data_IF_055275926422
#
_entry.id   IF_055275926422
#
_cell.length_a   1.000
_cell.length_b   1.000
_cell.length_c   1.000
_cell.angle_alpha   90.00
_cell.angle_beta   90.00
_cell.angle_gamma   90.00
#
_symmetry.space_group_name_H-M   'P 1'
#
loop_
_entity.id
_entity.type
_entity.pdbx_description
1 polymer ?
#
# COMPACT_ATOMS: atom_id res chain seq x y z
N UNK A 1 29.79 -14.88 12.99
CA UNK A 1 29.36 -13.65 12.54
C UNK A 1 28.74 -13.96 10.70
N UNK A 2 27.96 -12.83 10.83
CA UNK A 2 27.11 -12.76 9.54
C UNK A 2 28.06 -12.62 8.25
N UNK A 3 28.26 -13.48 7.20
CA UNK A 3 28.97 -13.17 6.36
C UNK A 3 28.76 -12.40 4.90
N UNK A 4 29.18 -10.74 5.36
CA UNK A 4 28.51 -10.01 4.17
C UNK A 4 29.47 -9.86 3.32
N UNK A 5 28.28 -10.04 2.59
CA UNK A 5 29.54 -9.46 1.03
C UNK A 5 29.74 -8.02 0.58
N UNK A 6 30.88 -7.84 -0.08
CA UNK A 6 31.70 -6.42 -0.72
C UNK A 6 30.37 -5.57 -1.04
N UNK A 7 29.43 -6.27 -1.90
CA UNK A 7 28.55 -4.97 -2.14
C UNK A 7 27.16 -6.40 -2.81
N UNK A 8 26.19 -4.99 -2.33
CA UNK A 8 24.61 -5.50 -2.44
C UNK A 8 23.92 -4.48 -3.53
N UNK A 9 22.59 -5.02 -4.53
CA UNK A 9 21.91 -4.16 -5.03
C UNK A 9 20.12 -4.81 -4.98
N UNK A 10 19.88 -3.96 -4.45
CA UNK A 10 18.38 -4.39 -4.48
C UNK A 10 17.27 -3.64 -5.02
N UNK A 11 16.60 -3.66 -5.99
CA UNK A 11 16.06 -3.04 -6.84
C UNK A 11 15.10 -3.87 -7.53
N UNK A 12 14.20 -2.81 -8.38
CA UNK A 12 13.15 -3.21 -8.48
C UNK A 12 11.60 -2.63 -8.63
N UNK A 13 10.28 -2.71 -9.06
CA UNK A 13 9.23 -1.93 -9.10
C UNK A 13 8.38 -2.63 -7.42
N UNK A 14 8.76 -3.08 -6.13
CA UNK A 14 7.96 -3.29 -5.40
C UNK A 14 8.80 -3.00 -4.18
N UNK A 15 8.39 -1.09 -4.39
CA UNK A 15 9.29 -0.11 -3.72
C UNK A 15 8.84 -0.56 -2.06
N UNK A 16 7.60 -1.04 -1.71
CA UNK A 16 7.74 -1.81 0.13
C UNK A 16 8.38 -2.65 0.72
N UNK A 17 8.79 -3.23 -0.80
CA UNK A 17 9.17 -4.98 -0.12
C UNK A 17 10.78 -4.29 0.00
N UNK A 18 11.83 -3.17 -1.33
CA UNK A 18 13.12 -2.60 -1.14
C UNK A 18 12.91 -2.07 0.24
N UNK A 19 12.21 -1.12 0.35
CA UNK A 19 12.14 -0.30 1.70
C UNK A 19 12.47 -1.03 3.12
N UNK A 20 11.54 -2.00 3.34
CA UNK A 20 11.89 -3.41 4.36
C UNK A 20 13.39 -3.90 4.33
N UNK A 21 13.40 -4.25 3.00
CA UNK A 21 15.05 -4.78 3.04
C UNK A 21 16.02 -3.63 3.55
N UNK A 22 15.84 -2.52 2.93
CA UNK A 22 17.15 -1.51 3.29
C UNK A 22 17.02 -0.91 5.01
N UNK A 23 15.91 -1.24 5.57
CA UNK A 23 15.59 -0.93 6.98
C UNK A 23 16.04 -2.24 7.68
N UNK A 24 16.04 -4.01 7.05
CA UNK A 24 16.47 -4.58 7.79
C UNK A 24 18.07 -4.71 7.98
N UNK A 25 18.59 -4.36 6.53
CA UNK A 25 20.26 -4.33 6.19
C UNK A 25 20.89 -3.03 7.37
N UNK A 26 19.85 -2.25 7.39
CA UNK A 26 20.75 -0.95 8.03
C UNK A 26 20.82 -1.55 9.07
N UNK A 27 19.45 -2.04 10.14
CA UNK A 27 19.66 -2.64 11.77
C UNK A 27 20.38 -3.69 11.88
N UNK A 28 20.85 -4.60 10.62
CA UNK A 28 22.20 -5.60 10.70
C UNK A 28 23.46 -4.90 10.79
N UNK A 29 23.42 -3.83 10.19
CA UNK A 29 24.38 -2.52 9.82
C UNK A 29 24.91 -2.32 11.20
N UNK A 30 23.96 -2.06 12.00
CA UNK A 30 24.26 -1.16 13.31
C UNK A 30 24.65 -1.85 14.37
N UNK A 31 24.07 -3.16 14.17
CA UNK A 31 24.11 -3.92 15.21
C UNK A 31 25.49 -4.66 14.81
N UNK A 32 25.92 -4.73 14.03
CA UNK A 32 27.53 -5.56 13.64
C UNK A 32 28.79 -4.15 14.02
N UNK A 33 28.36 -3.06 13.34
CA UNK A 33 29.40 -2.19 13.64
C UNK A 33 28.85 -0.81 14.41
N UNK A 34 27.79 -0.89 15.10
CA UNK A 34 27.50 -0.02 15.65
C UNK A 34 26.92 1.23 14.45
N UNK A 35 26.16 2.37 15.25
CA UNK A 35 25.98 3.75 14.57
C UNK A 35 26.91 4.19 13.54
N UNK A 36 28.00 4.75 14.05
CA UNK A 36 29.31 4.72 13.29
C UNK A 36 29.62 4.27 12.40
N UNK A 37 29.84 2.80 12.39
CA UNK A 37 30.30 2.33 11.04
C UNK A 37 28.90 2.25 9.60
N UNK A 38 27.98 3.12 9.90
CA UNK A 38 26.95 2.85 8.84
C UNK A 38 26.87 4.22 8.26
N UNK A 39 26.91 4.52 7.06
CA UNK A 39 26.78 5.63 6.47
C UNK A 39 25.73 5.84 5.00
N UNK A 40 24.92 6.54 5.34
CA UNK A 40 23.81 6.49 4.84
C UNK A 40 23.55 7.98 3.61
N UNK A 41 23.35 7.31 1.84
CA UNK A 41 23.78 8.62 1.30
C UNK A 41 22.20 8.45 0.06
N UNK A 42 21.33 9.33 0.40
CA UNK A 42 19.78 9.95 0.17
C UNK A 42 20.22 11.38 -0.72
N UNK A 43 19.17 11.32 -1.31
CA UNK A 43 18.71 12.40 -2.50
C UNK A 43 20.26 12.80 -3.20
N UNK A 44 20.49 14.28 -2.76
CA UNK A 44 21.69 14.36 -3.73
C UNK A 44 22.75 14.48 -3.30
N UNK A 45 22.83 13.85 -2.38
CA UNK A 45 24.08 12.76 -1.28
C UNK A 45 24.65 11.66 -1.74
N UNK A 46 23.67 11.01 -2.18
CA UNK A 46 23.72 9.75 -3.35
C UNK A 46 24.50 9.72 -4.84
N UNK A 47 24.57 11.12 -5.02
CA UNK A 47 25.69 11.39 -6.31
C UNK A 47 26.78 9.80 -6.62
N UNK A 48 26.64 9.45 -7.96
CA UNK A 48 28.42 8.89 -8.34
C UNK A 48 29.30 9.19 -7.76
N UNK A 49 29.75 10.11 -7.84
CA UNK A 49 31.10 10.61 -7.51
C UNK A 49 31.02 10.56 -5.91
N UNK A 50 30.37 11.25 -5.33
CA UNK A 50 30.44 11.42 -3.78
C UNK A 50 30.11 9.80 -3.10
N UNK A 51 29.35 8.54 -3.61
CA UNK A 51 29.68 7.39 -3.18
C UNK A 51 30.40 6.67 -3.24
N UNK A 52 31.43 7.23 -4.75
CA UNK A 52 33.13 6.29 -5.12
C UNK A 52 33.75 6.72 -3.98
N UNK A 53 33.34 8.55 -3.80
CA UNK A 53 34.13 9.29 -3.14
C UNK A 53 34.58 8.55 -1.29
N UNK A 54 33.54 8.32 -0.91
CA UNK A 54 33.12 7.25 -0.05
C UNK A 54 33.53 6.61 0.46
N UNK A 55 33.70 5.29 -1.27
CA UNK A 55 34.01 4.16 -1.24
C UNK A 55 36.12 4.11 -0.98
N UNK A 56 36.62 5.25 -1.30
CA UNK A 56 37.94 5.29 -1.85
C UNK A 56 37.91 5.62 -0.39
N UNK A 57 37.65 6.49 0.65
CA UNK A 57 38.14 7.12 1.58
C UNK A 57 38.55 5.82 2.79
N UNK A 58 39.44 6.60 3.04
CA UNK A 58 40.03 5.36 4.63
C UNK A 58 39.45 5.87 5.37
N UNK A 59 39.21 5.07 6.64
CA UNK A 59 38.42 5.43 7.78
C UNK A 59 38.44 4.71 8.70
N UNK A 60 39.08 5.13 9.85
CA UNK A 60 39.93 4.79 11.45
C UNK A 60 38.48 3.84 11.95
N UNK A 61 37.74 3.41 11.44
CA UNK A 61 36.40 2.91 12.15
C UNK A 61 37.00 1.50 12.14
N UNK A 62 37.22 1.01 13.58
CA UNK A 62 37.37 -0.20 14.28
C UNK A 62 35.89 -0.99 13.62
N UNK A 63 36.20 -2.27 12.82
CA UNK A 63 35.64 -3.36 12.61
C UNK A 63 35.18 -2.54 10.84
N UNK A 64 33.17 -3.27 10.16
CA UNK A 64 33.26 -2.95 9.16
C UNK A 64 32.47 -2.05 9.10
N UNK A 65 32.80 -1.35 7.54
CA UNK A 65 32.37 -0.23 7.19
C UNK A 65 31.06 -0.52 6.31
N UNK A 66 29.50 0.05 6.33
CA UNK A 66 28.24 -0.25 6.14
C UNK A 66 28.04 1.29 5.26
N UNK A 67 27.98 1.18 3.87
CA UNK A 67 27.46 2.16 3.09
C UNK A 67 26.09 1.88 1.95
N UNK A 68 25.33 2.94 2.64
CA UNK A 68 23.79 2.78 2.70
C UNK A 68 22.88 3.38 1.55
N UNK A 69 23.12 3.13 0.15
CA UNK A 69 22.76 4.39 -0.78
C UNK A 69 21.33 4.13 -1.53
N UNK A 70 20.44 4.83 -1.30
CA UNK A 70 19.34 4.86 -1.72
C UNK A 70 19.21 5.56 -3.54
N UNK A 71 18.42 5.13 -4.14
CA UNK A 71 18.13 6.31 -5.34
C UNK A 71 19.20 5.98 -6.58
N UNK A 72 19.29 4.63 -6.72
CA UNK A 72 20.35 3.91 -7.92
C UNK A 72 19.73 4.03 -9.27
N UNK A 73 18.85 4.01 -8.99
CA UNK A 73 18.10 4.27 -10.30
C UNK A 73 18.12 5.38 -11.17
N UNK A 74 18.10 6.47 -10.47
CA UNK A 74 18.59 7.47 -11.49
C UNK A 74 20.07 8.44 -12.01
N UNK A 75 20.50 7.18 -11.53
CA UNK A 75 22.02 7.28 -12.12
C UNK A 75 22.05 7.33 -13.51
N UNK A 76 22.69 7.91 -13.87
CA UNK A 76 23.56 8.24 -15.35
C UNK A 76 24.65 6.41 -15.77
N UNK A 77 24.48 6.09 -16.89
CA UNK A 77 25.16 4.81 -17.48
C UNK A 77 26.80 5.70 -17.29
N UNK A 78 26.97 6.90 -17.98
CA UNK A 78 28.40 7.41 -18.36
C UNK A 78 28.76 7.73 -16.28
N UNK A 79 27.93 8.11 -15.53
CA UNK A 79 28.64 8.56 -14.20
C UNK A 79 28.89 7.20 -13.29
N UNK A 80 28.01 6.45 -13.51
CA UNK A 80 28.73 5.05 -13.22
C UNK A 80 29.49 4.09 -13.43
N UNK A 81 29.79 4.34 -15.06
CA UNK A 81 31.16 3.90 -15.44
C UNK A 81 32.37 4.86 -14.81
N UNK A 82 32.31 5.97 -14.93
CA UNK A 82 33.53 6.82 -14.60
C UNK A 82 33.54 6.37 -13.23
N UNK A 83 32.87 6.59 -12.48
CA UNK A 83 33.03 6.62 -10.90
C UNK A 83 32.86 5.63 -10.14
N UNK A 84 31.74 4.95 -10.40
CA UNK A 84 31.56 3.66 -9.70
C UNK A 84 31.99 2.84 -9.78
N UNK A 85 32.21 2.44 -10.86
CA UNK A 85 33.04 0.94 -11.31
C UNK A 85 34.49 0.91 -10.74
N UNK A 86 35.50 1.81 -10.98
CA UNK A 86 36.62 1.44 -10.26
C UNK A 86 36.33 1.57 -8.82
N UNK A 87 35.54 2.28 -8.19
CA UNK A 87 35.37 2.19 -7.14
C UNK A 87 34.84 0.90 -6.39
N UNK A 88 33.83 0.52 -7.23
CA UNK A 88 33.07 -1.05 -6.37
C UNK A 88 34.12 -1.95 -6.92
N UNK A 89 35.04 -2.33 -7.95
CA UNK A 89 36.41 -3.06 -7.88
C UNK A 89 37.07 -3.10 -6.95
N UNK A 90 37.41 -2.06 -6.31
CA UNK A 90 38.40 -1.76 -5.71
C UNK A 90 37.65 -1.64 -4.06
N UNK A 91 36.70 -2.46 -3.61
CA UNK A 91 36.09 -2.38 -2.27
C UNK A 91 37.01 -3.15 -1.09
N UNK A 92 37.45 -2.61 -0.34
CA UNK A 92 38.19 -3.39 1.06
C UNK A 92 37.52 -4.27 1.39
N UNK A 93 37.91 -5.68 2.15
CA UNK A 93 37.80 -6.80 2.95
C UNK A 93 36.37 -5.95 4.03
N UNK A 94 36.52 -4.83 4.54
CA UNK A 94 35.71 -4.91 5.61
C UNK A 94 35.03 -3.40 5.24
N UNK A 95 34.79 -2.97 3.97
CA UNK A 95 33.50 -2.70 3.70
C UNK A 95 32.67 -3.40 2.93
N UNK A 96 31.17 -2.84 3.35
CA UNK A 96 30.44 -3.08 2.89
C UNK A 96 29.08 -1.77 1.84
N UNK A 97 28.60 -2.42 0.49
CA UNK A 97 28.13 -1.55 0.33
C UNK A 97 26.79 -1.89 -0.44
N UNK A 98 25.25 -1.16 -0.17
CA UNK A 98 24.53 -1.74 -0.45
C UNK A 98 23.54 -0.27 -1.19
N UNK A 99 23.43 -0.78 -2.47
CA UNK A 99 22.36 0.24 -3.24
C UNK A 99 21.10 -0.30 -3.23
N UNK A 100 20.50 0.72 -3.35
CA UNK A 100 18.71 0.39 -3.54
C UNK A 100 17.80 1.25 -4.62
N UNK A 101 17.45 0.78 -5.33
CA UNK A 101 16.97 1.66 -6.78
C UNK A 101 14.93 0.93 -6.90
N UNK A 102 14.63 2.08 -6.55
CA UNK A 102 12.65 1.83 -6.86
C UNK A 102 12.57 2.79 -8.28
N UNK A 103 12.48 1.01 -9.04
CA UNK A 103 12.14 0.84 -10.45
C UNK A 103 10.28 1.86 -10.88
N UNK A 104 10.47 3.06 -11.89
CA UNK A 104 9.14 3.22 -12.30
C UNK A 104 9.35 3.62 -13.29
N UNK A 105 7.87 2.75 -14.75
CA UNK A 105 8.26 3.12 -15.94
C UNK A 105 9.42 2.89 -16.82
N UNK A 106 10.13 4.31 -17.16
CA UNK A 106 11.33 3.91 -17.70
C UNK A 106 12.68 4.13 -16.97
N UNK A 107 12.68 4.39 -15.56
CA UNK A 107 13.58 4.23 -14.51
C UNK A 107 13.97 3.44 -14.17
N UNK A 108 15.13 2.77 -14.49
CA UNK A 108 15.41 1.48 -14.32
C UNK A 108 17.00 1.57 -13.89
N UNK A 109 17.21 1.21 -12.72
CA UNK A 109 18.77 0.74 -12.52
C UNK A 109 19.50 -0.03 -13.34
N UNK A 110 20.57 1.00 -13.85
CA UNK A 110 21.68 0.32 -15.07
C UNK A 110 22.79 -1.04 -15.23
N UNK A 111 22.31 -1.59 -16.10
CA UNK A 111 22.37 -2.85 -16.21
C UNK A 111 24.49 -2.70 -15.85
N UNK A 112 24.74 -1.60 -15.71
CA UNK A 112 26.61 -1.43 -15.74
C UNK A 112 26.78 -1.65 -14.01
N UNK A 113 25.80 -1.54 -13.28
CA UNK A 113 25.47 -1.54 -11.69
C UNK A 113 25.16 -2.90 -11.26
N UNK A 114 24.36 -3.26 -12.16
CA UNK A 114 24.11 -5.18 -11.90
C UNK A 114 25.35 -5.58 -11.86
N UNK A 115 25.96 -5.05 -13.32
CA UNK A 115 27.21 -6.40 -13.66
C UNK A 115 28.54 -6.32 -12.67
N UNK A 116 28.34 -4.66 -12.13
CA UNK A 116 29.77 -4.31 -11.47
C UNK A 116 29.86 -4.80 -9.66
N UNK A 117 28.16 -5.00 -9.56
CA UNK A 117 28.52 -5.73 -8.08
C UNK A 117 28.17 -7.04 -8.37
N UNK A 118 27.85 -7.75 -9.36
CA UNK A 118 28.18 -8.76 -9.92
C UNK A 118 29.66 -9.81 -9.82
N UNK A 119 30.68 -8.77 -10.50
CA UNK A 119 31.75 -8.82 -10.74
C UNK A 119 32.55 -8.89 -9.64
N UNK A 120 32.05 -7.88 -8.26
CA UNK A 120 32.69 -7.50 -7.22
C UNK A 120 32.43 -9.04 -6.25
N UNK A 121 31.48 -10.01 -6.11
CA UNK A 121 31.31 -11.10 -5.71
C UNK A 121 30.16 -11.00 -4.99
N UNK A 122 29.22 -9.78 -4.94
CA UNK A 122 28.00 -9.41 -4.51
C UNK A 122 26.89 -10.49 -4.88
N UNK A 123 25.81 -9.52 -4.44
CA UNK A 123 24.45 -9.77 -4.57
C UNK A 123 23.29 -8.94 -5.18
N UNK A 124 22.95 -9.69 -6.16
CA UNK A 124 21.51 -8.90 -6.41
C UNK A 124 20.35 -9.38 -6.58
N UNK A 125 19.38 -8.16 -6.17
CA UNK A 125 18.25 -9.09 -5.66
C UNK A 125 17.26 -7.90 -6.67
N UNK A 126 16.11 -9.03 -7.75
CA UNK A 126 14.92 -7.93 -7.77
C UNK A 126 13.94 -7.88 -7.37
N UNK A 127 13.39 -7.19 -6.37
CA UNK A 127 11.90 -7.14 -6.40
C UNK A 127 10.92 -6.76 -6.93
N UNK A 128 9.76 -8.07 -7.04
CA UNK A 128 8.61 -6.92 -8.49
C UNK A 128 7.83 -7.50 -7.73
N UNK A 129 6.45 -6.65 -7.98
CA UNK A 129 5.05 -6.15 -7.95
C UNK A 129 4.93 -7.72 -8.65
N UNK A 130 3.99 -8.49 -7.86
CA UNK A 130 3.61 -10.03 -7.94
C UNK A 130 2.01 -9.56 -8.81
N UNK A 131 2.25 -10.76 -9.73
CA UNK A 131 0.44 -10.49 -10.29
C UNK A 131 -0.59 -10.97 -9.56
N UNK A 132 -1.87 -10.54 -9.85
CA UNK A 132 -2.63 -11.09 -8.82
C UNK A 132 -3.21 -12.66 -8.90
N UNK A 133 -2.57 -13.58 -9.59
CA UNK A 133 -2.79 -15.17 -9.59
C UNK A 133 -1.20 -15.49 -8.64
N UNK A 134 -0.82 -15.07 -8.71
CA UNK A 134 0.96 -15.10 -8.01
C UNK A 134 0.79 -15.47 -6.35
N UNK A 135 -0.29 -14.05 -6.39
CA UNK A 135 -0.52 -13.34 -4.58
C UNK A 135 -0.90 -14.40 -3.11
N UNK A 136 -2.13 -15.18 -3.86
CA UNK A 136 -2.12 -16.56 -2.69
C UNK A 136 -0.91 -17.67 -2.83
N UNK A 137 -0.22 -18.07 -3.59
CA UNK A 137 1.12 -18.72 -3.22
C UNK A 137 1.88 -17.53 -2.29
N UNK A 138 2.41 -16.67 -2.86
CA UNK A 138 3.21 -15.35 -1.84
C UNK A 138 2.87 -15.55 -0.26
N UNK A 139 1.48 -15.27 -0.34
CA UNK A 139 1.05 -15.28 0.86
C UNK A 139 0.49 -16.56 1.95
N UNK A 140 0.74 -17.24 1.25
CA UNK A 140 1.35 -18.92 1.99
C UNK A 140 2.43 -19.04 2.28
N UNK A 141 3.52 -18.65 1.66
CA UNK A 141 4.69 -18.23 1.53
C UNK A 141 5.29 -17.34 3.45
N UNK A 142 5.04 -15.76 3.01
CA UNK A 142 4.72 -15.16 4.04
C UNK A 142 4.32 -15.79 5.29
N UNK A 143 2.92 -16.62 5.48
CA UNK A 143 2.46 -16.95 6.10
C UNK A 143 2.86 -18.01 7.26
N UNK A 144 4.16 -18.95 6.46
CA UNK A 144 4.73 -19.68 7.13
C UNK A 144 5.94 -18.91 7.68
N UNK A 145 6.59 -17.88 7.13
CA UNK A 145 7.69 -16.62 7.74
C UNK A 145 7.43 -16.08 9.12
N UNK A 146 5.99 -15.70 9.06
CA UNK A 146 5.19 -15.41 10.51
C UNK A 146 4.57 -16.36 11.49
N UNK A 147 5.00 -17.95 10.74
CA UNK A 147 4.75 -18.87 12.13
C UNK A 147 3.37 -19.49 12.03
N UNK A 148 2.86 -19.06 10.81
CA UNK A 148 1.10 -19.59 10.66
C UNK A 148 0.86 -20.42 9.46
N UNK A 149 -0.02 -20.94 9.77
CA UNK A 149 -0.68 -22.21 8.48
C UNK A 149 -1.65 -20.90 7.48
N UNK A 150 -1.76 -20.74 6.15
CA UNK A 150 -2.67 -20.29 5.65
C UNK A 150 -2.86 -21.05 4.63
N UNK A 151 -5.20 -21.34 4.58
CA UNK A 151 -5.09 -22.37 3.58
C UNK A 151 -5.39 -21.83 2.09
N UNK A 152 -5.63 -22.40 1.02
CA UNK A 152 -5.25 -21.82 -0.58
C UNK A 152 -6.91 -20.92 -0.06
N UNK A 153 -7.67 -21.30 0.17
CA UNK A 153 -9.10 -20.53 -0.06
C UNK A 153 -9.08 -19.27 0.54
N UNK A 154 -8.18 -19.40 1.76
CA UNK A 154 -8.14 -17.98 2.90
C UNK A 154 -7.35 -17.23 2.41
N UNK A 155 -6.19 -17.63 1.48
CA UNK A 155 -5.19 -16.61 0.48
C UNK A 155 -5.91 -16.04 -0.20
N UNK A 156 -7.16 -16.68 -1.63
CA UNK A 156 -7.61 -16.36 -2.39
C UNK A 156 -8.95 -15.20 -1.40
N UNK A 157 -9.19 -15.55 0.04
CA UNK A 157 -10.41 -14.87 0.63
C UNK A 157 -9.33 -13.05 0.54
N UNK A 158 -8.27 -13.52 1.26
CA UNK A 158 -7.08 -12.36 1.76
C UNK A 158 -7.87 -11.34 0.14
N UNK A 159 -7.06 -12.07 -0.76
CA UNK A 159 -6.86 -11.34 -2.05
C UNK A 159 -8.38 -10.35 -2.73
N UNK A 160 -9.24 -11.10 -2.37
CA UNK A 160 -10.56 -10.91 -2.19
C UNK A 160 -10.76 -9.81 -1.51
N UNK A 161 -10.66 -9.65 -0.58
CA UNK A 161 -10.84 -8.24 0.16
C UNK A 161 -10.05 -7.23 0.55
N UNK A 162 -9.14 -7.61 0.39
CA UNK A 162 -7.82 -6.22 0.58
C UNK A 162 -7.31 -5.81 -0.82
N UNK A 163 -7.66 -6.85 -1.94
CA UNK A 163 -6.96 -6.54 -3.47
C UNK A 163 -5.83 -7.17 -3.50
N UNK A 164 -5.06 -6.19 -4.50
CA UNK A 164 -3.66 -6.70 -4.93
C UNK A 164 -2.45 -5.92 -4.58
N UNK A 165 -2.50 -5.34 -3.78
CA UNK A 165 -1.73 -4.41 -3.16
C UNK A 165 -1.26 -5.26 -1.96
N UNK A 166 0.44 -5.82 -2.46
CA UNK A 166 1.17 -6.98 -1.97
C UNK A 166 1.25 -6.22 0.07
N UNK A 167 1.46 -5.36 -0.12
CA UNK A 167 1.90 -4.07 1.76
C UNK A 167 0.72 -4.61 2.26
N UNK A 168 -0.18 -4.07 1.73
CA UNK A 168 -1.72 -4.36 2.34
C UNK A 168 -2.08 -5.42 2.89
N UNK A 169 -2.05 -6.52 1.86
CA UNK A 169 -2.17 -8.21 1.69
C UNK A 169 -1.37 -8.55 3.12
N UNK A 170 0.22 -8.20 3.53
CA UNK A 170 0.89 -8.87 4.25
C UNK A 170 0.55 -7.79 5.70
N UNK A 171 0.55 -6.45 6.05
CA UNK A 171 -0.62 -5.75 7.18
C UNK A 171 -1.47 -7.06 7.81
N UNK A 172 -2.41 -7.15 6.93
CA UNK A 172 -4.01 -7.78 6.88
C UNK A 172 -3.52 -9.18 7.40
N UNK A 173 -2.14 -10.09 7.19
CA UNK A 173 -2.00 -11.52 7.06
C UNK A 173 -1.34 -11.16 8.17
N UNK A 174 0.01 -10.20 8.80
CA UNK A 174 0.42 -10.13 10.01
C UNK A 174 -0.62 -9.74 11.29
N UNK A 175 -1.73 -9.24 10.61
CA UNK A 175 -3.30 -8.70 11.64
C UNK A 175 -3.49 -10.12 12.27
N UNK A 176 -3.70 -10.99 11.34
CA UNK A 176 -4.80 -12.33 11.73
C UNK A 176 -3.21 -13.32 11.90
N UNK A 177 -2.05 -12.96 11.94
CA UNK A 177 -1.26 -13.83 12.77
C UNK A 177 -0.89 -13.54 14.02
N UNK A 178 -0.83 -12.17 14.34
CA UNK A 178 -1.03 -11.60 15.72
C UNK A 178 -2.42 -12.29 16.81
N UNK A 179 -3.44 -12.16 16.04
CA UNK A 179 -4.49 -12.37 16.78
C UNK A 179 -4.94 -13.58 16.86
N UNK A 180 -4.70 -14.64 16.15
CA UNK A 180 -4.74 -16.38 16.51
C UNK A 180 -3.88 -17.12 17.10
N UNK A 181 -2.35 -15.84 17.30
CA UNK A 181 -1.58 -17.18 17.86
C UNK A 181 -0.50 -17.61 16.84
N UNK A 182 0.73 -17.98 17.35
CA UNK A 182 1.85 -18.46 16.70
C UNK A 182 1.47 -19.97 16.23
N UNK A 183 1.46 -20.58 15.31
CA UNK A 183 0.71 -21.94 14.81
C UNK A 183 0.24 -22.07 14.68
N UNK A 184 -0.97 -21.19 14.42
CA UNK A 184 -2.20 -21.14 14.00
C UNK A 184 -2.52 -21.38 12.56
N UNK A 185 -3.99 -21.94 12.33
CA UNK A 185 -3.85 -22.32 11.02
C UNK A 185 -4.75 -21.53 10.48
N UNK A 186 -5.31 -20.44 9.47
CA UNK A 186 -5.62 -19.36 9.01
C UNK A 186 -6.60 -19.83 8.10
N UNK A 187 -7.68 -20.65 7.68
CA UNK A 187 -9.13 -21.10 7.23
C UNK A 187 -9.65 -19.34 6.32
N UNK A 188 -10.63 -19.91 5.35
CA UNK A 188 -11.63 -18.84 4.55
C UNK A 188 -12.15 -18.12 5.43
N UNK A 189 -12.81 -18.72 6.47
CA UNK A 189 -14.10 -18.31 7.68
C UNK A 189 -13.26 -17.60 8.66
N UNK A 190 -12.02 -17.68 9.37
CA UNK A 190 -11.01 -16.50 10.11
C UNK A 190 -10.80 -15.18 8.94
N UNK A 191 -10.42 -15.24 8.14
CA UNK A 191 -10.28 -14.09 7.14
C UNK A 191 -11.30 -13.78 6.30
N UNK A 192 -12.64 -14.12 6.36
CA UNK A 192 -14.34 -13.31 6.41
C UNK A 192 -14.70 -13.15 7.80
N UNK A 193 -14.02 -13.55 8.63
CA UNK A 193 -14.48 -12.93 10.24
C UNK A 193 -13.66 -11.69 10.11
N UNK A 194 -12.81 -11.90 10.07
CA UNK A 194 -11.77 -10.19 10.15
C UNK A 194 -12.26 -9.09 8.85
N UNK A 195 -12.56 -9.62 8.17
CA UNK A 195 -12.72 -8.24 7.10
C UNK A 195 -14.31 -8.20 7.31
N UNK A 196 -15.16 -8.48 8.24
CA UNK A 196 -16.46 -8.27 8.15
C UNK A 196 -16.48 -7.63 9.74
N UNK A 197 -15.39 -7.14 10.69
CA UNK A 197 -14.32 -6.82 11.65
C UNK A 197 -14.10 -5.41 11.11
N UNK A 198 -13.40 -5.02 9.86
CA UNK A 198 -12.51 -4.35 9.33
C UNK A 198 -13.33 -3.19 9.37
N UNK A 199 -13.09 -1.98 10.00
CA UNK A 199 -13.28 -0.49 9.87
C UNK A 199 -13.64 -0.27 8.25
N UNK A 200 -12.83 -0.11 7.33
CA UNK A 200 -12.52 -0.28 5.76
C UNK A 200 -13.92 -1.15 5.51
N UNK A 201 -14.57 -2.33 5.65
CA UNK A 201 -15.62 -3.19 5.23
C UNK A 201 -16.82 -2.43 5.38
N UNK A 202 -16.64 -1.87 7.38
CA UNK A 202 -17.85 -1.47 7.93
C UNK A 202 -18.23 -0.04 7.52
N UNK A 203 -17.55 0.51 6.76
CA UNK A 203 -17.35 1.65 5.88
C UNK A 203 -18.04 2.01 4.93
N UNK A 204 -17.74 0.47 3.74
CA UNK A 204 -17.55 0.29 2.42
C UNK A 204 -19.70 -0.34 2.84
N UNK A 205 -20.19 -0.57 3.66
CA UNK A 205 -21.53 -1.50 4.22
C UNK A 205 -22.29 0.02 4.49
N UNK A 206 -21.65 0.96 5.37
CA UNK A 206 -22.52 2.13 5.28
C UNK A 206 -22.77 2.67 3.68
N UNK A 207 -22.13 2.88 2.88
CA UNK A 207 -21.84 3.19 1.52
C UNK A 207 -22.61 2.87 0.77
N UNK A 208 -22.80 1.28 0.68
CA UNK A 208 -23.63 0.49 0.00
C UNK A 208 -25.60 0.53 0.75
N UNK A 209 -25.31 0.45 1.86
CA UNK A 209 -26.92 1.03 2.40
C UNK A 209 -27.19 2.61 2.53
N UNK A 210 -26.06 3.18 2.47
CA UNK A 210 -27.43 4.42 2.02
C UNK A 210 -27.41 4.41 0.23
N UNK A 211 -26.37 3.95 -0.50
CA UNK A 211 -26.86 4.36 -1.96
C UNK A 211 -28.25 3.24 -2.03
N UNK A 212 -28.31 2.18 -1.59
CA UNK A 212 -29.69 1.42 -1.82
C UNK A 212 -30.50 2.12 -0.86
N UNK A 213 -30.63 2.94 -0.40
CA UNK A 213 -31.64 3.64 0.40
C UNK A 213 -32.37 2.80 1.45
N UNK A 214 -31.24 2.06 2.00
CA UNK A 214 -32.24 1.44 3.45
C UNK A 214 -31.99 2.22 4.71
N UNK A 215 -32.57 2.89 5.12
CA UNK A 215 -32.73 4.35 6.51
C UNK A 215 -32.10 3.05 7.31
N UNK A 216 -33.03 2.02 7.52
CA UNK A 216 -32.61 1.45 8.38
C UNK A 216 -31.24 0.80 8.83
N UNK A 217 -30.97 -0.16 7.55
CA UNK A 217 -29.26 -0.63 7.77
C UNK A 217 -28.67 0.46 7.62
N UNK A 218 -28.50 1.27 7.17
CA UNK A 218 -27.60 2.71 7.33
C UNK A 218 -27.39 3.16 8.71
N UNK A 219 -28.56 3.51 9.12
CA UNK A 219 -28.26 3.70 10.64
C UNK A 219 -27.83 2.71 11.32
N UNK A 220 -28.13 1.55 11.08
CA UNK A 220 -27.60 0.40 12.23
C UNK A 220 -25.95 0.34 11.75
N UNK A 221 -25.21 0.41 10.59
CA UNK A 221 -24.01 0.58 9.81
C UNK A 221 -23.41 1.46 10.44
N UNK A 222 -23.66 3.17 10.71
CA UNK A 222 -23.66 3.90 11.11
C UNK A 222 -23.34 3.83 12.41
N UNK A 223 -24.34 3.85 13.55
CA UNK A 223 -24.12 3.34 14.77
C UNK A 223 -22.84 2.11 15.38
N UNK A 224 -22.83 0.70 14.42
CA UNK A 224 -21.69 0.06 14.63
C UNK A 224 -20.33 0.71 14.44
N UNK A 225 -20.09 1.78 13.06
CA UNK A 225 -19.04 2.32 13.12
C UNK A 225 -18.50 3.39 14.25
N UNK A 226 -19.73 4.41 14.70
CA UNK A 226 -19.65 5.20 15.84
C UNK A 226 -18.90 4.41 16.80
N UNK A 227 -19.86 3.09 17.75
CA UNK A 227 -19.31 2.59 18.43
C UNK A 227 -17.76 2.18 18.41
N UNK A 228 -17.35 1.69 17.70
CA UNK A 228 -15.48 1.91 17.26
C UNK A 228 -15.09 3.38 17.26
N UNK A 229 -15.67 4.70 17.28
CA UNK A 229 -14.97 5.61 17.57
C UNK A 229 -15.14 6.26 16.13
N UNK A 230 -15.55 5.92 15.27
CA UNK A 230 -15.53 6.63 13.81
C UNK A 230 -16.48 7.78 13.68
N UNK A 231 -15.78 8.78 13.52
CA UNK A 231 -17.20 10.40 13.22
C UNK A 231 -17.02 10.03 11.58
N UNK A 232 -18.72 10.07 11.54
CA UNK A 232 -19.25 10.31 10.28
C UNK A 232 -19.23 11.08 9.44
N UNK A 233 -18.83 12.72 9.96
CA UNK A 233 -18.30 13.75 9.47
C UNK A 233 -16.16 13.68 8.65
N UNK A 234 -16.21 12.06 9.24
CA UNK A 234 -14.80 12.00 8.78
C UNK A 234 -14.94 11.24 7.27
N UNK A 235 -15.67 10.35 7.36
CA UNK A 235 -16.46 9.92 6.62
C UNK A 235 -17.22 10.36 5.02
N UNK A 236 -17.65 11.37 5.38
CA UNK A 236 -18.53 12.50 4.34
C UNK A 236 -17.86 12.79 3.34
N UNK A 237 -16.67 13.01 2.68
CA UNK A 237 -15.74 13.04 1.31
C UNK A 237 -16.02 11.71 0.84
N UNK A 238 -16.13 10.38 1.58
CA UNK A 238 -15.86 9.29 0.85
C UNK A 238 -17.57 8.98 0.87
N UNK A 239 -18.14 9.24 1.74
CA UNK A 239 -19.58 8.99 1.29
C UNK A 239 -20.40 9.92 -0.02
N UNK A 240 -20.02 10.78 0.00
CA UNK A 240 -20.56 12.11 -1.53
C UNK A 240 -19.66 11.57 -2.60
N UNK A 241 -18.37 11.33 -2.61
CA UNK A 241 -17.91 10.95 -4.09
C UNK A 241 -18.45 9.58 -4.40
N UNK A 242 -18.67 8.76 -3.47
CA UNK A 242 -19.26 7.12 -4.01
C UNK A 242 -21.24 7.60 -4.61
N UNK A 243 -21.55 8.25 -3.44
CA UNK A 243 -22.98 9.02 -4.04
C UNK A 243 -23.40 9.60 -5.44
N UNK A 244 -22.14 10.53 -5.77
CA UNK A 244 -21.86 11.25 -6.55
C UNK A 244 -21.83 10.26 -8.08
N UNK A 245 -21.06 9.22 -7.82
CA UNK A 245 -20.54 8.66 -8.80
C UNK A 245 -21.61 7.80 -9.23
N UNK A 246 -22.72 6.92 -8.33
CA UNK A 246 -23.61 6.01 -8.64
C UNK A 246 -24.45 7.52 -9.47
N UNK A 247 -24.93 8.67 -8.98
CA UNK A 247 -25.94 9.51 -9.38
C UNK A 247 -25.33 9.87 -11.03
N UNK A 248 -24.19 10.09 -11.17
CA UNK A 248 -23.35 10.16 -12.39
C UNK A 248 -23.92 9.12 -13.49
N UNK A 249 -23.54 7.78 -12.84
CA UNK A 249 -24.05 6.67 -13.62
C UNK A 249 -25.59 6.70 -13.89
N UNK A 250 -26.81 6.90 -13.22
CA UNK A 250 -28.15 6.88 -12.70
C UNK A 250 -28.42 7.48 -13.78
N UNK A 251 -27.81 8.99 -13.70
CA UNK A 251 -28.38 10.16 -14.85
C UNK A 251 -27.98 9.54 -16.19
N UNK A 252 -26.95 9.07 -16.42
CA UNK A 252 -26.37 8.39 -17.91
C UNK A 252 -27.44 7.58 -18.46
N UNK A 253 -27.68 6.70 -17.39
CA UNK A 253 -28.74 5.43 -17.77
C UNK A 253 -30.12 6.17 -18.40
N UNK A 254 -30.51 6.99 -17.07
CA UNK A 254 -32.15 7.66 -17.39
C UNK A 254 -31.69 8.71 -19.12
N UNK A 255 -30.54 9.04 -19.35
CA UNK A 255 -30.47 10.14 -20.82
C UNK A 255 -30.16 9.15 -22.01
N UNK A 256 -30.23 7.18 -21.42
CA UNK A 256 -30.51 6.54 -22.50
C UNK A 256 -29.05 5.99 -23.20
N UNK A 257 -28.13 6.29 -22.25
CA UNK A 257 -26.96 5.80 -22.46
C UNK A 257 -26.32 4.32 -22.34
N UNK A 258 -25.66 3.29 -23.53
CA UNK A 258 -25.72 2.05 -22.60
C UNK A 258 -25.02 1.91 -21.87
N UNK A 259 -24.60 0.95 -21.08
CA UNK A 259 -23.70 0.47 -19.77
C UNK A 259 -22.31 0.13 -20.49
N UNK A 260 -22.26 -0.40 -21.71
CA UNK A 260 -21.08 -0.85 -22.48
C UNK A 260 -20.43 0.85 -22.56
N UNK A 261 -21.00 1.75 -23.02
CA UNK A 261 -20.72 3.24 -23.50
C UNK A 261 -20.07 3.94 -22.06
N UNK A 262 -20.82 3.81 -20.88
CA UNK A 262 -20.67 4.13 -19.97
C UNK A 262 -19.29 3.55 -19.44
N UNK A 263 -19.44 2.35 -19.15
CA UNK A 263 -18.02 1.76 -18.93
C UNK A 263 -16.73 1.67 -19.67
N UNK A 264 -16.94 2.55 -20.78
CA UNK A 264 -15.72 2.59 -21.85
C UNK A 264 -14.75 3.75 -21.34
N UNK A 265 -15.76 4.70 -20.51
CA UNK A 265 -15.50 6.18 -20.22
C UNK A 265 -15.00 6.20 -18.72
N UNK A 266 -15.10 5.25 -17.93
CA UNK A 266 -15.16 5.53 -16.50
C UNK A 266 -13.54 4.73 -16.65
N UNK A 267 -13.00 5.23 -15.45
CA UNK A 267 -11.52 4.58 -14.71
C UNK A 267 -12.39 3.00 -13.64
N UNK A 268 -11.77 2.18 -13.79
CA UNK A 268 -11.87 1.10 -13.01
C UNK A 268 -12.04 -0.52 -13.40
N UNK A 269 -11.87 -0.96 -12.37
CA UNK A 269 -11.95 -2.88 -12.88
C UNK A 269 -13.37 -3.01 -13.45
N UNK A 270 -13.25 -3.35 -14.30
CA UNK A 270 -14.38 -4.14 -15.19
C UNK A 270 -15.44 -4.76 -14.33
N UNK A 271 -14.92 -5.50 -13.02
CA UNK A 271 -16.01 -6.24 -12.33
C UNK A 271 -16.88 -4.66 -10.73
N UNK A 272 -15.71 -3.95 -10.42
CA UNK A 272 -16.41 -3.22 -10.11
C UNK A 272 -17.01 -1.53 -10.47
N UNK A 273 -16.83 -1.35 -11.99
CA UNK A 273 -17.74 -0.69 -12.98
C UNK A 273 -19.37 -1.71 -13.30
N UNK A 274 -19.35 -3.04 -13.53
CA UNK A 274 -20.07 -3.49 -13.54
C UNK A 274 -21.16 -3.36 -12.39
N UNK A 275 -20.69 -3.56 -11.07
CA UNK A 275 -20.96 -3.14 -10.02
C UNK A 275 -22.07 -2.21 -9.28
N UNK A 276 -21.36 -1.02 -10.10
CA UNK A 276 -21.57 -0.05 -9.94
C UNK A 276 -23.11 0.67 -11.09
N UNK A 277 -22.62 0.14 -11.79
CA UNK A 277 -23.82 -0.01 -13.24
C UNK A 277 -25.50 -0.75 -12.55
N UNK A 278 -24.99 -1.91 -11.91
CA UNK A 278 -26.01 -2.49 -11.19
C UNK A 278 -27.02 -1.94 -9.97
N UNK A 279 -26.18 -1.32 -9.32
CA UNK A 279 -26.31 -0.43 -8.15
C UNK A 279 -27.06 1.18 -8.80
N UNK A 280 -26.53 1.74 -9.82
CA UNK A 280 -27.49 2.73 -10.76
C UNK A 280 -28.42 2.24 -11.05
N UNK A 281 -28.98 1.27 -11.77
CA UNK A 281 -29.99 1.06 -12.38
C UNK A 281 -31.20 0.53 -11.08
N UNK A 282 -30.93 0.34 -10.25
CA UNK A 282 -31.60 0.64 -8.67
C UNK A 282 -32.32 1.22 -8.12
N UNK A 283 -31.13 2.76 -8.13
CA UNK A 283 -31.25 3.45 -7.49
C UNK A 283 -32.21 4.66 -8.31
N UNK A 284 -32.65 5.98 -7.54
CA UNK A 284 -33.54 6.45 -7.41
C UNK A 284 -32.74 8.06 -7.54
N UNK A 285 -32.71 8.91 -8.80
CA UNK A 285 -31.83 10.25 -9.14
C UNK A 285 -32.28 10.91 -8.26
N UNK A 286 -33.52 11.08 -7.94
CA UNK A 286 -33.97 12.25 -6.92
C UNK A 286 -33.45 11.92 -5.50
N UNK A 287 -33.57 10.61 -5.20
CA UNK A 287 -33.18 10.67 -3.57
C UNK A 287 -31.83 10.61 -3.49
N UNK A 288 -30.61 10.09 -4.99
CA UNK A 288 -29.43 10.10 -4.62
C UNK A 288 -28.97 12.16 -4.90
N UNK A 289 -29.90 12.61 -5.32
CA UNK A 289 -29.45 14.12 -5.35
C UNK A 289 -29.73 14.47 -3.75
N UNK A 290 -30.80 14.55 -3.17
CA UNK A 290 -31.10 14.88 -1.87
C UNK A 290 -29.91 14.41 -0.84
N UNK A 291 -29.80 13.03 -1.29
CA UNK A 291 -28.54 12.94 -0.36
C UNK A 291 -27.05 13.23 -0.27
N UNK A 292 -27.03 13.66 -1.38
CA UNK A 292 -25.36 14.86 -1.57
C UNK A 292 -26.12 15.66 -1.04
N UNK A 293 -27.03 16.67 -1.29
CA UNK A 293 -27.41 18.02 -0.56
C UNK A 293 -26.95 17.65 0.83
N UNK A 294 -27.80 16.62 1.72
CA UNK A 294 -27.40 16.18 3.44
C UNK A 294 -26.07 16.22 3.39
N UNK A 295 -25.84 15.19 2.84
CA UNK A 295 -23.96 15.53 2.75
C UNK A 295 -22.91 16.52 3.05
N UNK A 296 -23.33 17.11 1.93
CA UNK A 296 -22.92 18.60 2.17
C UNK A 296 -23.33 19.30 3.39
N UNK A 297 -24.49 19.76 3.85
CA UNK A 297 -24.82 19.95 4.57
C UNK A 297 -24.72 19.96 6.16
N UNK A 298 -24.11 18.25 6.35
CA UNK A 298 -23.48 17.34 7.49
C UNK A 298 -21.81 18.19 7.40
N UNK A 299 -21.21 18.26 6.12
CA UNK A 299 -19.98 18.55 6.10
C UNK A 299 -19.49 19.87 6.71
N UNK A 300 -20.76 20.74 6.14
CA UNK A 300 -20.65 22.73 7.38
C UNK A 300 -20.81 22.29 8.42
N UNK A 301 -21.68 21.50 9.02
CA UNK A 301 -22.03 21.02 9.86
C UNK A 301 -20.67 20.73 10.76
N UNK A 302 -20.05 19.77 10.48
CA UNK A 302 -18.86 19.63 10.92
C UNK A 302 -17.66 20.60 11.14
N UNK A 303 -17.83 21.94 10.40
CA UNK A 303 -17.05 23.02 10.20
C UNK A 303 -17.61 23.85 10.85
N UNK A 304 -17.84 23.82 12.08
CA UNK A 304 -18.97 24.68 13.03
C UNK A 304 -19.94 25.47 12.61
N UNK A 305 -20.80 24.92 11.83
CA UNK A 305 -22.21 25.59 11.43
C UNK A 305 -23.25 25.23 12.01
N UNK A 306 -22.94 24.88 12.94
CA UNK A 306 -23.45 24.01 14.15
C UNK A 306 -23.61 23.89 15.81
N UNK A 307 -24.19 24.19 16.47
CA UNK A 307 -23.95 24.20 17.56
C UNK A 307 -24.23 22.93 18.48
N UNK A 308 -24.35 22.00 17.48
CA UNK A 308 -25.10 19.90 18.10
C UNK A 308 -23.82 19.68 17.89
N UNK A 309 -23.90 18.34 18.72
CA UNK A 309 -22.43 17.32 18.28
C UNK A 309 -22.59 16.67 17.25
N UNK A 310 -20.95 16.24 16.95
CA UNK A 310 -21.00 15.49 15.54
C UNK A 310 -21.74 14.09 15.29
N UNK A 311 -22.54 13.83 16.80
CA UNK A 311 -22.93 12.68 16.11
C UNK A 311 -24.37 12.56 16.13
N UNK A 312 -24.70 14.13 16.93
CA UNK A 312 -26.27 14.55 17.09
C UNK A 312 -26.61 14.44 15.48
N UNK A 313 -25.88 15.47 15.01
CA UNK A 313 -25.91 16.08 13.61
C UNK A 313 -25.46 14.64 12.49
N UNK A 314 -25.22 13.92 12.73
CA UNK A 314 -24.71 12.51 11.95
C UNK A 314 -25.96 11.68 11.97
N UNK A 315 -26.94 11.64 12.72
CA UNK A 315 -28.17 10.99 13.14
C UNK A 315 -29.03 11.92 12.48
N UNK A 316 -29.23 12.84 13.13
CA UNK A 316 -30.23 13.86 12.01
C UNK A 316 -30.14 13.95 10.60
N UNK A 317 -28.90 14.09 9.70
CA UNK A 317 -28.51 13.60 8.33
C UNK A 317 -28.72 12.25 8.07
N UNK A 318 -28.86 11.77 8.71
CA UNK A 318 -28.98 10.19 8.07
C UNK A 318 -30.43 9.97 8.42
N UNK A 319 -31.04 10.31 9.25
CA UNK A 319 -32.61 10.54 9.65
C UNK A 319 -33.26 11.32 7.73
N UNK A 320 -33.18 12.32 7.71
CA UNK A 320 -33.36 13.18 6.89
C UNK A 320 -32.97 12.24 5.43
N UNK A 321 -32.01 11.45 5.12
CA UNK A 321 -31.63 10.48 3.92
C UNK A 321 -33.01 9.45 3.80
N UNK A 322 -33.40 8.65 5.37
CA UNK A 322 -34.01 7.92 5.43
C UNK A 322 -35.56 8.10 4.94
N UNK A 323 -35.98 9.29 5.52
CA UNK A 323 -37.13 9.83 4.99
C UNK A 323 -37.63 9.75 3.38
#
# INVERSE_FOLDING_TARGET
MPNFKPAYLIHGDDHGRITERRAALRALAERESGSNGVECFEGDHAAPDVVAGALAAMTFAIGRRFLIVDGAERWKDAAIATHLLPAIAGIGPDTTVAFFGREEGRLKVSDKLVKAVEKAGGVVAVERTLRAKELPKWLQGEAKRLGVGLDRDAAQALVRHVGDRQQRLLRELEKLALELGPGARIGADEVDAAAAHSAEQQVWGLVDTLVAGDGAATMRAYLELAAQGESLARLVPLLARRVREVLMIAQRLEAGENPPAIKASMKGSPWALDRRIAEARRSDVGRLSRTIEVLADLELASHGATELSDPTEAIRALARIAA
#
